data_IF_560708770950
#
_entry.id   IF_560708770950
#
_cell.length_a   1.000
_cell.length_b   1.000
_cell.length_c   1.000
_cell.angle_alpha   90.00
_cell.angle_beta   90.00
_cell.angle_gamma   90.00
#
_symmetry.space_group_name_H-M   'P 1'
#
loop_
_entity.id
_entity.type
_entity.pdbx_description
1 polymer ?
#
# COMPACT_ATOMS: atom_id res chain seq x y z
N UNK A 1 31.89 -0.57 -4.35
CA UNK A 1 30.84 -0.36 -3.62
C UNK A 1 29.28 0.00 -3.52
N UNK A 2 28.53 -0.22 -3.65
CA UNK A 2 27.26 0.78 -3.39
C UNK A 2 27.04 1.52 -2.27
N UNK A 3 26.80 2.60 -2.72
CA UNK A 3 26.74 3.28 -1.76
C UNK A 3 25.12 3.26 -1.17
N UNK A 4 25.10 2.55 -0.02
CA UNK A 4 23.80 2.62 0.96
C UNK A 4 23.26 4.03 1.09
N UNK A 5 22.07 4.29 0.96
CA UNK A 5 22.20 6.18 1.07
C UNK A 5 21.32 5.97 2.57
N UNK A 6 22.40 5.90 3.33
CA UNK A 6 22.20 6.23 5.44
C UNK A 6 21.20 7.63 5.02
N UNK A 7 19.71 7.24 5.84
CA UNK A 7 19.30 8.56 5.86
C UNK A 7 19.36 9.43 7.60
N UNK A 8 20.37 8.61 8.34
CA UNK A 8 21.06 8.95 9.45
C UNK A 8 21.89 10.06 9.69
N UNK A 9 22.03 10.62 7.94
CA UNK A 9 22.98 11.40 8.23
C UNK A 9 22.11 12.96 7.41
N UNK A 10 22.91 14.17 6.88
CA UNK A 10 22.82 15.32 5.97
C UNK A 10 21.11 15.93 6.53
N UNK A 11 20.82 16.84 5.81
CA UNK A 11 19.51 17.87 5.72
C UNK A 11 18.15 16.90 5.45
N UNK A 12 17.64 16.81 6.65
CA UNK A 12 16.56 15.49 6.40
C UNK A 12 15.48 16.13 5.41
N UNK A 13 14.87 17.27 4.71
CA UNK A 13 14.05 17.54 4.23
C UNK A 13 14.48 17.02 2.40
N UNK A 14 15.84 17.54 1.84
CA UNK A 14 15.67 17.37 0.47
C UNK A 14 16.46 14.95 0.50
N UNK A 15 16.82 14.87 1.97
CA UNK A 15 16.60 13.57 1.89
C UNK A 15 15.79 13.05 1.71
N UNK A 16 15.02 13.06 2.34
CA UNK A 16 13.30 12.51 2.67
C UNK A 16 12.53 12.68 1.02
N UNK A 17 12.93 14.04 0.40
CA UNK A 17 12.19 14.49 -0.73
C UNK A 17 13.23 12.89 -1.95
N UNK A 18 14.05 13.42 -1.77
CA UNK A 18 15.19 12.83 -2.49
C UNK A 18 14.63 11.14 -2.95
N UNK A 19 14.44 10.74 -1.47
CA UNK A 19 13.95 8.84 -1.37
C UNK A 19 12.44 8.56 -1.25
N UNK A 20 11.45 9.79 -1.74
CA UNK A 20 10.18 9.95 -1.58
C UNK A 20 9.82 9.93 -3.56
N UNK A 21 10.41 10.43 -4.91
CA UNK A 21 10.19 10.70 -5.85
C UNK A 21 10.34 9.00 -6.06
N UNK A 22 11.17 8.79 -6.34
CA UNK A 22 11.11 7.15 -6.94
C UNK A 22 10.08 5.99 -6.14
N UNK A 23 9.54 6.43 -4.90
CA UNK A 23 8.43 5.63 -4.51
C UNK A 23 7.15 6.43 -5.63
N UNK A 24 7.20 7.32 -5.47
CA UNK A 24 6.02 8.14 -6.06
C UNK A 24 5.90 7.76 -7.75
N UNK A 25 6.37 7.99 -8.66
CA UNK A 25 6.77 7.71 -9.71
C UNK A 25 6.02 6.10 -9.67
N UNK A 26 6.85 5.18 -8.60
CA UNK A 26 6.47 3.94 -8.63
C UNK A 26 5.23 3.75 -8.46
N UNK A 27 4.43 4.38 -6.98
CA UNK A 27 2.76 4.26 -7.47
C UNK A 27 1.94 4.86 -8.55
N UNK A 28 2.35 6.14 -8.94
CA UNK A 28 1.78 6.18 -10.01
C UNK A 28 1.51 5.30 -11.48
N UNK A 29 2.86 4.73 -11.33
CA UNK A 29 3.44 3.95 -12.39
C UNK A 29 2.24 2.64 -12.17
N UNK A 30 1.66 2.34 -10.80
CA UNK A 30 0.82 1.55 -10.36
C UNK A 30 -0.44 1.51 -10.30
N UNK A 31 -0.87 2.91 -10.33
CA UNK A 31 -2.09 2.97 -10.75
C UNK A 31 -3.13 3.34 -12.47
N UNK A 32 -1.61 4.00 -13.08
CA UNK A 32 -1.81 4.05 -14.81
C UNK A 32 -2.02 2.67 -15.24
N UNK A 33 -0.30 1.45 -14.95
CA UNK A 33 -0.89 0.03 -14.65
C UNK A 33 -2.27 -0.80 -14.61
N UNK A 34 -3.00 -0.36 -13.89
CA UNK A 34 -3.74 -1.24 -13.15
C UNK A 34 -5.36 -1.17 -14.24
N UNK A 35 -5.26 0.84 -15.04
CA UNK A 35 -5.99 1.37 -15.98
C UNK A 35 -5.84 0.67 -17.18
N UNK A 36 -4.20 0.52 -17.60
CA UNK A 36 -3.92 -0.38 -19.25
C UNK A 36 -4.56 -1.39 -18.74
N UNK A 37 -4.08 -1.71 -17.62
CA UNK A 37 -4.64 -3.69 -17.70
C UNK A 37 -6.36 -3.49 -18.12
N UNK A 38 -6.93 -3.00 -17.12
CA UNK A 38 -8.37 -2.94 -17.41
C UNK A 38 -9.14 -2.79 -18.43
N UNK A 39 -8.08 -1.79 -19.22
CA UNK A 39 -8.44 -1.19 -21.04
C UNK A 39 -8.31 -2.24 -21.66
N UNK A 40 -6.91 -3.68 -21.61
CA UNK A 40 -6.70 -4.31 -22.39
C UNK A 40 -7.80 -5.38 -23.04
N UNK A 41 -8.19 -5.56 -21.18
CA UNK A 41 -9.09 -6.65 -20.76
C UNK A 41 -10.06 -6.40 -21.80
N UNK A 42 -11.15 -5.42 -21.46
CA UNK A 42 -11.74 -4.53 -22.09
C UNK A 42 -11.99 -4.33 -23.76
N UNK A 43 -10.79 -3.93 -24.13
CA UNK A 43 -10.72 -3.60 -25.71
C UNK A 43 -10.79 -5.18 -26.30
N UNK A 44 -10.24 -5.77 -25.72
CA UNK A 44 -9.84 -7.72 -26.04
C UNK A 44 -10.70 -8.59 -25.99
N UNK A 45 -11.32 -8.09 -25.18
CA UNK A 45 -12.36 -9.39 -24.27
C UNK A 45 -13.76 -9.39 -24.40
N UNK A 46 -13.77 -8.11 -24.49
CA UNK A 46 -15.21 -6.92 -23.99
C UNK A 46 -16.05 -6.94 -22.39
N UNK A 47 -16.84 -6.46 -22.58
CA UNK A 47 -17.58 -6.07 -20.91
C UNK A 47 -18.01 -7.53 -20.11
N UNK A 48 -18.09 -8.60 -20.36
CA UNK A 48 -18.04 -9.75 -19.45
C UNK A 48 -16.90 -10.17 -18.60
N UNK A 49 -15.68 -10.49 -19.27
CA UNK A 49 -14.32 -10.66 -18.72
C UNK A 49 -13.98 -9.54 -18.14
N UNK A 50 -14.06 -8.22 -18.58
CA UNK A 50 -14.08 -6.70 -17.59
C UNK A 50 -14.69 -7.23 -16.66
N UNK A 51 -16.54 -7.49 -16.46
CA UNK A 51 -16.98 -7.57 -15.37
C UNK A 51 -16.62 -8.74 -13.83
N UNK A 52 -15.69 -9.98 -14.76
CA UNK A 52 -15.22 -10.47 -14.29
C UNK A 52 -14.01 -10.29 -13.39
N UNK A 53 -13.22 -9.34 -14.13
CA UNK A 53 -12.15 -9.24 -13.00
C UNK A 53 -12.19 -7.76 -12.06
N UNK A 54 -13.46 -7.08 -12.49
CA UNK A 54 -13.82 -6.19 -11.36
C UNK A 54 -14.24 -6.78 -10.64
N UNK A 55 -15.31 -7.66 -10.53
CA UNK A 55 -15.94 -8.41 -9.30
C UNK A 55 -14.72 -9.27 -8.43
N UNK A 56 -13.24 -9.68 -8.83
CA UNK A 56 -12.69 -10.02 -8.31
C UNK A 56 -11.48 -9.04 -7.87
N UNK A 57 -11.90 -8.09 -8.40
CA UNK A 57 -10.90 -6.46 -7.49
C UNK A 57 -10.95 -6.71 -6.52
N UNK A 58 -12.27 -6.66 -5.58
CA UNK A 58 -12.06 -6.32 -4.00
C UNK A 58 -11.16 -7.57 -3.05
N UNK A 59 -11.47 -8.71 -3.60
CA UNK A 59 -10.92 -9.87 -3.39
C UNK A 59 -8.98 -9.92 -3.23
N UNK A 60 -9.00 -9.15 -4.46
CA UNK A 60 -7.36 -9.31 -4.66
C UNK A 60 -7.08 -8.04 -3.77
N UNK A 61 -7.71 -7.46 -3.38
CA UNK A 61 -7.36 -6.12 -3.19
C UNK A 61 -6.91 -6.38 -1.41
N UNK A 62 -8.11 -7.41 -0.91
CA UNK A 62 -7.65 -7.24 0.47
C UNK A 62 -6.69 -8.73 0.89
N UNK A 63 -6.62 -9.40 0.06
CA UNK A 63 -5.21 -10.81 -0.01
C UNK A 63 -4.08 -9.77 -0.03
N UNK A 64 -3.86 -9.21 -1.29
CA UNK A 64 -2.81 -8.51 -2.03
C UNK A 64 -2.32 -7.23 -0.85
N UNK A 65 -2.85 -6.70 -0.36
CA UNK A 65 -2.85 -5.93 0.78
C UNK A 65 -2.28 -6.05 1.79
N UNK A 66 -2.74 -6.85 2.37
CA UNK A 66 -2.75 -7.77 3.52
C UNK A 66 -0.84 -8.34 3.55
N UNK A 67 -0.64 -8.73 2.22
CA UNK A 67 0.63 -9.63 1.82
C UNK A 67 1.21 -8.52 1.36
N UNK A 68 1.27 -7.20 0.63
CA UNK A 68 2.02 -5.86 0.94
C UNK A 68 2.45 -4.83 2.11
N UNK A 69 1.24 -5.37 3.51
CA UNK A 69 1.71 -4.85 4.84
C UNK A 69 2.49 -5.32 5.66
N UNK A 70 2.17 -6.80 5.02
CA UNK A 70 3.52 -7.17 5.73
C UNK A 70 4.50 -7.51 5.54
N UNK A 71 4.49 -7.30 4.04
CA UNK A 71 6.16 -7.09 3.49
C UNK A 71 6.76 -5.61 3.81
N UNK A 72 5.85 -5.23 4.11
CA UNK A 72 6.18 -3.59 4.51
C UNK A 72 7.11 -3.63 6.26
N UNK A 73 6.28 -4.03 6.63
CA UNK A 73 6.46 -4.57 8.19
C UNK A 73 7.80 -5.47 8.33
N UNK A 74 7.62 -6.41 7.70
CA UNK A 74 9.08 -7.02 8.27
C UNK A 74 10.55 -6.03 7.18
N UNK A 75 10.28 -5.10 6.63
CA UNK A 75 11.19 -4.06 6.51
C UNK A 75 11.68 -3.29 7.52
N UNK A 76 10.85 -2.81 8.44
CA UNK A 76 11.28 -1.90 9.57
C UNK A 76 12.24 -2.51 10.72
N UNK A 77 12.30 -3.86 11.06
CA UNK A 77 13.55 -3.86 11.40
C UNK A 77 14.84 -4.19 10.73
N UNK A 78 14.63 -4.44 9.45
CA UNK A 78 15.71 -4.60 8.57
C UNK A 78 16.52 -2.95 8.47
N UNK A 79 15.47 -1.93 8.48
CA UNK A 79 15.73 -0.18 8.25
C UNK A 79 16.50 0.28 9.82
N UNK A 80 15.69 -0.44 10.88
CA UNK A 80 16.27 0.01 12.19
C UNK A 80 17.37 -0.99 12.37
N UNK A 81 18.01 -1.85 11.91
CA UNK A 81 19.38 -2.82 12.37
C UNK A 81 20.30 -2.12 11.46
N UNK A 82 19.63 -1.33 10.08
CA UNK A 82 20.43 -0.94 9.10
C UNK A 82 21.00 0.60 10.12
N UNK A 83 20.19 1.16 10.72
CA UNK A 83 20.59 2.33 10.99
C UNK A 83 21.40 1.96 12.21
N UNK A 84 20.88 1.19 12.76
CA UNK A 84 22.10 0.77 14.29
C UNK A 84 23.27 0.30 13.83
N UNK A 85 23.56 -0.03 12.50
CA UNK A 85 24.75 -0.58 11.81
C UNK A 85 25.01 -1.98 12.84
N UNK A 86 24.20 -2.83 13.10
CA UNK A 86 24.48 -3.80 13.52
C UNK A 86 23.56 -4.98 12.15
N UNK A 87 24.39 -5.46 11.61
CA UNK A 87 24.24 -5.82 10.47
C UNK A 87 24.42 -7.10 10.37
N UNK A 88 24.51 -8.12 11.72
CA UNK A 88 24.91 -9.49 11.99
C UNK A 88 23.18 -9.68 12.23
N UNK A 89 22.69 -8.69 13.32
CA UNK A 89 21.00 -8.85 13.19
C UNK A 89 20.36 -8.68 12.24
N UNK A 90 20.64 -7.02 11.69
CA UNK A 90 20.24 -6.98 9.92
C UNK A 90 20.21 -8.36 8.70
N UNK A 91 21.32 -8.83 8.98
CA UNK A 91 20.70 -10.08 8.27
C UNK A 91 20.66 -11.28 8.16
N UNK A 92 20.01 -11.55 9.64
CA UNK A 92 19.64 -12.59 10.54
C UNK A 92 17.99 -12.04 10.27
N UNK A 93 17.46 -11.20 10.26
CA UNK A 93 15.94 -10.66 10.20
C UNK A 93 15.56 -10.37 8.31
N UNK A 94 16.67 -10.41 7.98
CA UNK A 94 16.60 -10.53 5.83
C UNK A 94 16.51 -12.12 5.90
N UNK A 95 17.05 -12.72 6.29
CA UNK A 95 16.92 -14.42 6.00
C UNK A 95 15.92 -14.91 6.64
N UNK A 96 15.32 -14.12 7.55
CA UNK A 96 14.10 -14.75 8.54
C UNK A 96 12.99 -14.20 7.57
N UNK A 97 12.78 -13.32 7.11
CA UNK A 97 11.56 -12.89 6.58
C UNK A 97 11.73 -13.75 5.07
N UNK A 98 12.48 -13.70 4.42
CA UNK A 98 12.85 -14.64 3.11
C UNK A 98 12.03 -15.93 3.44
N UNK A 99 12.47 -16.54 4.50
CA UNK A 99 11.87 -17.42 4.88
C UNK A 99 10.60 -17.80 5.17
N UNK A 100 10.39 -16.63 6.27
CA UNK A 100 8.61 -16.70 6.74
C UNK A 100 7.63 -16.15 5.45
N UNK A 101 8.48 -15.59 4.88
CA UNK A 101 7.72 -15.00 3.82
C UNK A 101 7.20 -16.50 2.40
N UNK A 102 8.16 -17.13 2.51
CA UNK A 102 7.92 -18.52 1.86
C UNK A 102 6.33 -18.73 2.41
N UNK A 103 6.70 -19.98 3.44
CA UNK A 103 5.58 -20.41 3.99
C UNK A 103 4.60 -19.47 4.06
N UNK A 104 4.27 -18.23 4.33
CA UNK A 104 3.07 -17.12 4.78
C UNK A 104 2.64 -17.54 3.30
N UNK A 105 3.45 -16.73 2.27
CA UNK A 105 3.04 -17.14 0.94
C UNK A 105 2.19 -18.36 -0.06
N UNK A 106 2.91 -19.00 0.83
CA UNK A 106 2.36 -20.67 0.37
C UNK A 106 1.06 -20.77 1.01
N UNK A 107 1.38 -21.05 2.27
CA UNK A 107 0.05 -20.76 3.09
C UNK A 107 -1.13 -20.10 2.33
N UNK A 108 -1.38 -18.91 2.39
CA UNK A 108 -1.93 -18.31 2.04
C UNK A 108 -2.67 -18.59 0.30
N UNK A 109 -1.78 -19.01 -0.59
CA UNK A 109 -1.72 -18.85 -1.69
C UNK A 109 -2.88 -20.30 -2.14
N UNK A 110 -2.47 -21.63 -0.81
CA UNK A 110 -2.96 -23.10 -1.24
C UNK A 110 -4.60 -22.68 -0.38
N UNK A 111 -4.49 -22.02 0.74
CA UNK A 111 -5.76 -21.76 1.64
C UNK A 111 -6.84 -21.27 0.19
N UNK A 112 -6.32 -19.89 0.07
CA UNK A 112 -6.82 -19.05 -1.13
C UNK A 112 -7.58 -19.47 -2.32
N UNK A 113 -6.81 -20.56 -3.16
CA UNK A 113 -7.03 -21.31 -4.03
C UNK A 113 -8.30 -22.58 -4.03
N UNK A 114 -7.61 -23.16 -2.59
CA UNK A 114 -9.09 -24.13 -2.25
C UNK A 114 -10.21 -23.23 -2.09
N UNK A 115 -10.16 -22.46 -1.47
CA UNK A 115 -11.63 -21.90 -1.02
C UNK A 115 -12.46 -20.43 -2.04
N UNK A 116 -11.46 -20.55 -3.50
CA UNK A 116 -11.66 -20.05 -4.63
C UNK A 116 -13.06 -19.71 -5.00
N UNK A 117 -13.58 -21.02 -5.46
CA UNK A 117 -14.74 -21.22 -5.69
C UNK A 117 -15.75 -20.54 -4.72
N UNK A 118 -15.80 -21.07 -3.20
CA UNK A 118 -16.45 -20.60 -2.03
C UNK A 118 -16.58 -19.24 -1.86
N UNK A 119 -15.24 -18.42 -1.85
CA UNK A 119 -15.27 -17.22 -2.05
C UNK A 119 -16.19 -16.43 -3.18
N UNK A 120 -16.09 -16.75 -4.55
CA UNK A 120 -17.08 -15.99 -5.50
C UNK A 120 -18.51 -16.03 -5.33
N UNK A 121 -19.04 -17.68 -4.77
CA UNK A 121 -20.62 -18.24 -4.66
C UNK A 121 -20.78 -16.67 -3.09
N UNK A 122 -20.26 -16.69 -2.26
CA UNK A 122 -20.17 -16.31 -1.08
C UNK A 122 -20.39 -14.54 -1.60
N UNK A 123 -19.65 -14.12 -2.63
CA UNK A 123 -19.92 -12.69 -3.07
C UNK A 123 -20.86 -12.58 -4.37
N UNK A 124 -22.12 -13.74 -4.27
CA UNK A 124 -23.01 -13.50 -5.02
C UNK A 124 -22.42 -13.74 -7.08
N UNK A 125 -21.57 -13.54 -7.19
CA UNK A 125 -20.27 -13.14 -8.39
C UNK A 125 -21.72 -14.56 -9.55
N UNK A 126 -22.72 -13.20 -10.36
CA UNK A 126 -22.86 -14.02 -11.48
C UNK A 126 -23.17 -15.30 -12.05
N UNK A 127 -23.55 -16.56 -12.73
CA UNK A 127 -22.89 -17.24 -13.24
C UNK A 127 -22.52 -17.46 -14.77
N UNK A 128 -22.68 -15.90 -15.21
CA UNK A 128 -22.44 -15.93 -16.75
C UNK A 128 -20.93 -15.27 -16.71
N UNK A 129 -20.35 -14.75 -15.49
CA UNK A 129 -19.14 -14.71 -15.42
C UNK A 129 -18.22 -15.13 -14.57
N UNK A 130 -18.74 -16.42 -14.33
CA UNK A 130 -18.45 -16.89 -12.67
C UNK A 130 -16.79 -17.77 -13.52
N UNK A 131 -16.84 -18.68 -14.30
CA UNK A 131 -15.79 -18.91 -15.28
C UNK A 131 -14.72 -18.05 -15.35
N UNK A 132 -14.91 -17.03 -16.04
CA UNK A 132 -13.41 -16.13 -16.17
C UNK A 132 -13.64 -15.62 -14.93
N UNK A 133 -14.01 -15.70 -14.08
CA UNK A 133 -13.71 -15.07 -12.30
C UNK A 133 -13.17 -15.73 -11.30
N UNK A 134 -13.09 -17.17 -11.61
CA UNK A 134 -13.22 -18.40 -11.15
C UNK A 134 -11.33 -18.92 -11.50
N UNK A 135 -11.26 -18.53 -12.62
CA UNK A 135 -9.37 -18.69 -13.41
C UNK A 135 -8.70 -17.44 -13.32
N UNK A 136 -9.32 -16.27 -13.37
CA UNK A 136 -8.11 -14.98 -13.05
C UNK A 136 -7.84 -15.25 -11.76
N UNK A 137 -8.71 -15.37 -10.96
CA UNK A 137 -8.79 -15.53 -9.30
C UNK A 137 -7.71 -16.74 -8.81
N UNK A 138 -7.94 -17.87 -9.28
CA UNK A 138 -7.04 -19.49 -9.04
C UNK A 138 -5.85 -18.74 -9.68
N UNK A 139 -5.55 -18.08 -10.80
CA UNK A 139 -3.99 -18.15 -10.87
C UNK A 139 -3.30 -17.22 -10.08
N UNK A 140 -4.40 -15.90 -9.98
CA UNK A 140 -4.28 -14.68 -9.39
C UNK A 140 -3.39 -15.25 -7.60
N UNK A 141 -4.45 -16.23 -6.88
CA UNK A 141 -4.14 -17.43 -5.68
C UNK A 141 -2.37 -18.14 -5.63
N UNK A 142 -2.74 -18.56 -7.05
CA UNK A 142 -1.44 -19.28 -7.16
C UNK A 142 -0.21 -18.44 -7.21
N UNK A 143 -0.38 -17.18 -8.04
CA UNK A 143 1.13 -16.33 -7.80
C UNK A 143 0.80 -15.73 -6.99
N UNK A 144 0.52 -15.81 -5.37
CA UNK A 144 0.69 -15.11 -4.76
C UNK A 144 2.28 -15.07 -4.21
N UNK A 145 3.02 -15.89 -4.63
CA UNK A 145 4.26 -16.18 -3.89
C UNK A 145 5.20 -15.05 -4.44
N UNK A 146 4.90 -15.12 -5.66
CA UNK A 146 5.53 -14.03 -6.38
C UNK A 146 5.19 -12.90 -5.78
N UNK A 147 4.25 -12.24 -6.37
CA UNK A 147 4.01 -10.80 -5.71
C UNK A 147 4.82 -10.99 -4.06
N UNK A 148 4.22 -11.93 -3.19
CA UNK A 148 5.27 -11.36 -1.75
C UNK A 148 6.21 -11.31 -2.15
N UNK A 149 7.19 -12.25 -2.23
CA UNK A 149 8.39 -12.11 -2.38
C UNK A 149 8.90 -10.65 -3.48
N UNK A 150 8.59 -10.50 -3.97
CA UNK A 150 8.54 -9.01 -4.99
C UNK A 150 8.59 -7.46 -4.05
N UNK A 151 6.95 -7.52 -3.39
CA UNK A 151 7.62 -6.51 -2.26
C UNK A 151 8.21 -6.65 -1.13
N UNK A 152 8.25 -7.96 -0.65
CA UNK A 152 8.98 -8.82 0.15
C UNK A 152 10.70 -7.42 -0.09
N UNK A 153 10.94 -8.37 -1.01
CA UNK A 153 12.74 -7.48 -1.44
C UNK A 153 12.59 -6.20 -1.66
N UNK A 154 11.62 -5.64 -2.74
CA UNK A 154 11.86 -4.15 -2.41
C UNK A 154 11.65 -3.24 -1.04
N UNK A 155 10.57 -4.11 -0.49
CA UNK A 155 10.94 -3.17 0.65
C UNK A 155 12.14 -3.62 1.71
N UNK A 156 12.89 -4.47 1.87
CA UNK A 156 14.43 -4.96 2.17
C UNK A 156 14.93 -3.55 1.54
N UNK A 157 14.98 -3.37 0.19
CA UNK A 157 15.74 -2.54 -1.17
C UNK A 157 15.64 -1.25 -0.14
N UNK A 158 14.48 -1.01 -0.31
CA UNK A 158 13.93 0.26 0.68
C UNK A 158 14.56 0.84 2.01
N UNK A 159 14.34 -0.46 2.73
CA UNK A 159 14.70 -0.49 4.09
C UNK A 159 16.49 0.04 4.31
N UNK A 160 17.20 -0.71 3.46
CA UNK A 160 18.58 -0.10 3.37
C UNK A 160 19.01 1.17 2.27
N UNK A 161 17.55 1.76 2.27
CA UNK A 161 18.02 3.27 1.43
C UNK A 161 18.25 3.99 -0.13
N UNK A 162 17.63 2.03 -0.32
CA UNK A 162 17.29 2.63 -2.05
C UNK A 162 16.17 2.56 -2.73
N UNK A 163 15.71 3.65 -2.68
CA UNK A 163 14.16 3.66 -3.21
C UNK A 163 14.19 3.51 -5.09
N UNK A 164 15.18 3.91 -5.36
CA UNK A 164 15.43 4.16 -7.27
C UNK A 164 15.49 2.57 -7.85
N UNK A 165 16.12 1.31 -7.42
CA UNK A 165 16.04 0.10 -7.72
C UNK A 165 14.71 -0.63 -7.80
N UNK A 166 13.65 -1.13 -6.85
CA UNK A 166 12.29 -0.96 -6.74
C UNK A 166 11.45 -0.28 -8.03
N UNK A 167 11.94 0.43 -8.09
CA UNK A 167 10.88 1.83 -9.03
C UNK A 167 11.39 1.32 -10.74
N UNK A 168 12.65 0.51 -11.02
CA UNK A 168 13.42 -0.08 -12.33
C UNK A 168 12.76 -1.03 -12.14
N UNK A 169 12.54 -2.09 -11.42
CA UNK A 169 11.76 -3.08 -11.46
C UNK A 169 10.38 -3.12 -11.63
N UNK A 170 9.99 -2.34 -11.09
CA UNK A 170 8.46 -2.60 -11.65
C UNK A 170 8.01 -1.75 -12.56
N UNK A 171 9.02 -0.60 -13.75
CA UNK A 171 8.66 -0.47 -14.39
C UNK A 171 9.23 -1.23 -15.34
N UNK A 172 10.03 -2.08 -15.37
CA UNK A 172 10.24 -3.14 -16.37
C UNK A 172 9.17 -4.39 -16.01
N UNK A 173 8.86 -4.89 -14.92
CA UNK A 173 7.15 -5.64 -14.83
C UNK A 173 6.19 -5.01 -14.87
N UNK A 174 6.05 -3.77 -15.37
CA UNK A 174 4.55 -3.08 -15.79
C UNK A 174 4.71 -3.26 -17.52
N UNK A 175 6.15 -2.63 -18.25
CA UNK A 175 6.22 -3.15 -19.34
C UNK A 175 6.05 -4.65 -19.90
N UNK A 176 7.14 -5.46 -19.21
CA UNK A 176 6.72 -6.77 -19.73
C UNK A 176 5.16 -7.92 -19.30
N UNK A 177 4.49 -7.16 -18.51
CA UNK A 177 3.33 -7.34 -18.05
C UNK A 177 2.65 -6.96 -19.11
N UNK A 178 2.35 -5.43 -19.76
CA UNK A 178 1.48 -4.78 -21.08
C UNK A 178 2.26 -6.09 -22.05
N UNK A 179 3.17 -6.54 -22.70
CA UNK A 179 3.46 -6.93 -23.43
C UNK A 179 2.96 -8.53 -23.62
N UNK A 180 3.13 -8.76 -22.19
CA UNK A 180 2.21 -10.48 -22.27
C UNK A 180 1.20 -10.31 -21.90
N UNK A 181 0.42 -9.56 -22.00
CA UNK A 181 -1.40 -9.33 -21.66
C UNK A 181 -1.68 -9.40 -23.25
N UNK A 182 -1.02 -8.92 -23.86
CA UNK A 182 -1.40 -8.42 -25.32
C UNK A 182 -1.10 -9.86 -26.65
N UNK A 183 0.34 -10.39 -25.88
CA UNK A 183 0.26 -11.83 -26.21
C UNK A 183 -0.36 -13.05 -25.79
N UNK A 184 -0.75 -13.14 -24.84
CA UNK A 184 -1.45 -13.93 -23.74
C UNK A 184 -2.81 -14.02 -24.58
N UNK A 185 -3.85 -12.58 -24.63
CA UNK A 185 -4.72 -12.49 -24.96
C UNK A 185 -5.27 -12.79 -26.26
N UNK A 186 -4.48 -11.87 -27.22
CA UNK A 186 -4.44 -12.00 -28.63
C UNK A 186 -3.98 -12.92 -29.63
N UNK A 187 -3.03 -13.11 -28.96
CA UNK A 187 -1.91 -14.18 -29.88
C UNK A 187 -2.40 -15.40 -29.43
N UNK A 188 -2.50 -15.89 -28.08
CA UNK A 188 -2.51 -16.98 -27.73
C UNK A 188 -4.41 -17.63 -27.53
N UNK A 189 -5.14 -16.79 -27.56
CA UNK A 189 -6.58 -16.50 -26.94
C UNK A 189 -7.13 -17.07 -25.59
N UNK A 190 -6.14 -16.83 -24.55
CA UNK A 190 -6.24 -17.22 -23.35
C UNK A 190 -7.52 -16.83 -22.48
N UNK A 191 -7.80 -15.56 -22.79
CA UNK A 191 -8.94 -14.79 -22.16
C UNK A 191 -8.29 -14.24 -20.97
N UNK A 192 -9.63 -14.47 -20.24
CA UNK A 192 -8.80 -13.43 -18.97
C UNK A 192 -7.61 -13.94 -18.00
N UNK A 193 -7.99 -15.55 -18.40
CA UNK A 193 -6.20 -16.11 -17.74
C UNK A 193 -5.28 -16.32 -18.24
N UNK A 194 -5.24 -15.61 -19.54
CA UNK A 194 -4.05 -14.87 -20.02
C UNK A 194 -3.76 -13.45 -19.33
N UNK A 195 -3.96 -12.84 -18.72
CA UNK A 195 -4.16 -11.79 -18.53
C UNK A 195 -3.57 -11.81 -16.97
N UNK A 196 -3.87 -12.94 -15.79
CA UNK A 196 -3.41 -13.39 -14.57
C UNK A 196 -2.31 -14.28 -15.02
N UNK A 197 -2.02 -14.72 -16.07
CA UNK A 197 -0.52 -15.83 -16.06
C UNK A 197 0.04 -14.78 -16.45
N UNK A 198 0.05 -13.43 -17.23
CA UNK A 198 1.13 -12.52 -17.70
C UNK A 198 1.05 -11.30 -16.41
N UNK A 199 0.31 -11.22 -15.62
CA UNK A 199 0.97 -10.89 -14.32
C UNK A 199 1.41 -11.41 -13.25
N UNK A 200 1.06 -12.49 -12.80
CA UNK A 200 1.94 -13.52 -12.07
C UNK A 200 3.15 -13.71 -12.24
N UNK A 201 3.54 -13.95 -14.04
CA UNK A 201 5.16 -14.52 -14.67
C UNK A 201 6.00 -13.35 -14.30
N UNK A 202 5.36 -11.89 -14.97
CA UNK A 202 6.03 -10.66 -14.50
C UNK A 202 6.40 -10.21 -13.43
N UNK A 203 5.38 -10.48 -12.28
CA UNK A 203 5.62 -9.92 -10.98
C UNK A 203 6.89 -11.23 -10.02
N UNK A 204 6.94 -12.78 -10.89
CA UNK A 204 7.73 -13.88 -10.57
C UNK A 204 9.38 -13.18 -10.97
N UNK A 205 9.39 -12.86 -12.44
CA UNK A 205 10.52 -12.87 -12.63
C UNK A 205 11.07 -11.17 -11.74
N UNK A 206 10.47 -10.61 -12.11
CA UNK A 206 10.82 -9.14 -10.58
C UNK A 206 10.93 -9.63 -9.93
N UNK A 207 10.82 -10.71 -8.89
CA UNK A 207 11.18 -10.97 -7.82
C UNK A 207 12.52 -11.86 -8.00
N UNK A 208 13.11 -12.51 -9.34
CA UNK A 208 14.19 -12.69 -9.49
C UNK A 208 15.29 -12.02 -9.51
N UNK A 209 15.11 -11.26 -10.50
CA UNK A 209 15.73 -9.89 -10.57
C UNK A 209 16.17 -8.54 -9.53
N UNK A 210 15.10 -8.98 -8.89
CA UNK A 210 15.22 -7.62 -7.44
C UNK A 210 16.46 -8.87 -6.46
N UNK A 211 16.00 -10.62 -6.49
CA UNK A 211 16.73 -11.10 -5.62
C UNK A 211 17.98 -11.03 -6.34
N UNK A 212 18.52 -11.31 -6.94
CA UNK A 212 20.12 -11.26 -7.96
C UNK A 212 20.69 -9.79 -7.61
N UNK A 213 19.96 -8.90 -7.96
CA UNK A 213 20.34 -7.46 -7.91
C UNK A 213 20.75 -7.52 -6.00
N UNK A 214 19.77 -7.89 -5.59
CA UNK A 214 19.94 -7.42 -3.86
C UNK A 214 21.25 -8.45 -3.39
N UNK A 215 21.40 -9.43 -3.52
CA UNK A 215 22.77 -10.40 -3.42
C UNK A 215 24.41 -9.68 -4.25
N UNK A 216 23.97 -9.77 -5.07
CA UNK A 216 25.26 -8.78 -6.25
C UNK A 216 25.91 -7.57 -5.89
N UNK A 217 24.51 -6.47 -5.68
CA UNK A 217 24.93 -5.33 -4.93
C UNK A 217 25.27 -4.93 -3.86
N UNK A 218 24.82 -5.82 -2.64
CA UNK A 218 24.69 -5.34 -1.54
C UNK A 218 25.51 -6.69 -0.44
N UNK A 219 27.01 -6.29 -0.78
CA UNK A 219 27.70 -6.76 -0.02
C UNK A 219 27.61 -6.94 1.84
N UNK A 220 26.82 -6.09 2.56
CA UNK A 220 26.32 -6.23 3.84
C UNK A 220 25.44 -7.27 4.08
N UNK A 221 24.78 -7.93 3.13
CA UNK A 221 23.81 -8.93 2.93
C UNK A 221 24.62 -10.34 2.96
N UNK A 222 25.71 -10.17 2.91
CA UNK A 222 26.41 -11.37 2.34
C UNK A 222 26.64 -12.39 4.19
N UNK A 223 25.38 -13.41 4.00
CA UNK A 223 25.40 -13.90 5.97
C UNK A 223 25.95 -15.36 5.64
N UNK A 224 26.81 -15.66 6.95
CA UNK A 224 27.39 -16.70 7.11
C UNK A 224 26.19 -17.59 7.44
N UNK A 225 26.36 -18.92 7.20
CA UNK A 225 25.65 -20.10 7.20
C UNK A 225 24.29 -19.86 8.70
N UNK A 226 25.46 -19.59 10.31
CA UNK A 226 24.62 -18.97 10.85
C UNK A 226 23.84 -17.94 11.22
N UNK A 227 23.89 -17.57 10.03
CA UNK A 227 23.63 -16.42 10.60
C UNK A 227 21.82 -16.35 9.30
N UNK A 228 22.17 -17.45 8.12
CA UNK A 228 20.94 -18.06 7.58
C UNK A 228 19.82 -18.67 8.06
N UNK A 229 20.36 -19.12 9.37
CA UNK A 229 19.33 -19.82 10.03
C UNK A 229 17.78 -18.92 10.66
N UNK A 230 16.81 -19.78 10.75
CA UNK A 230 15.70 -19.25 11.16
C UNK A 230 15.57 -19.34 12.94
N UNK A 231 15.53 -18.01 13.08
CA UNK A 231 15.28 -18.07 14.69
C UNK A 231 13.80 -17.75 15.00
N UNK A 232 13.17 -18.13 16.12
CA UNK A 232 11.90 -18.33 16.43
C UNK A 232 12.10 -16.80 17.32
N UNK A 233 12.71 -15.93 17.76
CA UNK A 233 13.17 -14.28 18.19
C UNK A 233 12.70 -13.78 17.22
N UNK A 234 13.39 -13.71 16.05
CA UNK A 234 13.43 -12.38 15.13
C UNK A 234 11.92 -13.08 13.89
N UNK A 235 11.67 -14.15 13.64
CA UNK A 235 10.20 -14.29 13.42
C UNK A 235 9.08 -13.98 14.51
N UNK A 236 8.98 -13.81 15.76
CA UNK A 236 8.22 -13.81 16.43
C UNK A 236 8.45 -12.15 16.51
N UNK A 237 9.63 -11.60 16.40
CA UNK A 237 9.21 -9.75 16.27
C UNK A 237 8.66 -9.80 14.74
N UNK A 238 9.01 -10.10 13.30
CA UNK A 238 8.68 -10.02 12.16
C UNK A 238 6.88 -10.27 11.98
N UNK A 239 6.62 -11.02 12.75
CA UNK A 239 4.90 -11.12 12.88
C UNK A 239 4.37 -10.16 13.52
N UNK A 240 5.24 -9.99 14.74
CA UNK A 240 4.11 -8.92 15.80
C UNK A 240 4.69 -7.48 14.77
N UNK A 241 5.19 -7.57 13.73
CA UNK A 241 5.26 -6.10 13.39
C UNK A 241 4.59 -5.86 12.26
N UNK A 242 4.49 -7.33 11.18
CA UNK A 242 3.79 -7.46 10.10
C UNK A 242 2.57 -7.31 10.34
N UNK A 243 2.05 -8.24 11.12
CA UNK A 243 0.42 -8.95 10.86
C UNK A 243 -0.17 -8.06 11.44
N UNK A 244 -0.15 -7.09 12.23
CA UNK A 244 -0.85 -5.65 11.89
C UNK A 244 -0.94 -4.84 11.02
N UNK A 245 0.67 -4.74 10.40
CA UNK A 245 0.47 -3.92 9.04
C UNK A 245 -0.84 -4.38 8.16
N UNK A 246 -0.51 -6.05 8.13
CA UNK A 246 -0.84 -6.28 6.90
C UNK A 246 -2.59 -6.38 6.88
N UNK A 247 -3.10 -6.28 8.34
CA UNK A 247 -4.31 -6.34 9.05
C UNK A 247 -4.89 -4.97 8.80
N UNK A 248 -3.78 -3.95 9.05
CA UNK A 248 -4.15 -2.21 8.78
C UNK A 248 -4.77 -2.56 7.24
N UNK A 249 -3.82 -2.68 6.03
CA UNK A 249 -4.66 -2.76 4.82
C UNK A 249 -6.02 -3.19 4.71
N UNK A 250 -6.14 -4.99 5.26
CA UNK A 250 -7.41 -5.55 5.05
C UNK A 250 -8.13 -4.69 5.69
N UNK A 251 -8.27 -4.26 6.85
CA UNK A 251 -9.50 -3.32 7.91
C UNK A 251 -9.64 -2.20 7.12
N UNK A 252 -8.83 -1.47 6.68
CA UNK A 252 -9.17 0.15 5.88
C UNK A 252 -9.86 -0.49 4.42
N UNK A 253 -9.50 -1.66 3.99
CA UNK A 253 -10.08 -2.15 2.66
C UNK A 253 -11.66 -2.19 3.28
N UNK A 254 -11.77 -3.14 4.02
CA UNK A 254 -13.39 -3.52 4.03
C UNK A 254 -14.59 -1.75 5.01
N UNK A 255 -13.77 -1.16 5.00
CA UNK A 255 -13.99 0.02 5.80
C UNK A 255 -14.48 0.97 4.35
N UNK A 256 -13.80 0.70 2.91
CA UNK A 256 -14.29 1.46 1.42
C UNK A 256 -15.10 0.47 1.16
N UNK A 257 -15.43 -0.97 0.75
CA UNK A 257 -15.89 -1.73 0.68
C UNK A 257 -17.20 -1.23 1.06
N UNK A 258 -17.58 -1.20 2.70
CA UNK A 258 -18.78 -0.98 3.09
C UNK A 258 -19.54 0.42 2.53
N UNK A 259 -18.60 1.57 2.69
CA UNK A 259 -19.31 2.84 1.77
C UNK A 259 -19.64 2.72 0.35
N UNK A 260 -18.52 1.78 -0.45
CA UNK A 260 -18.94 1.75 -1.65
C UNK A 260 -20.24 0.66 -1.37
N UNK A 261 -20.61 0.15 -1.07
CA UNK A 261 -21.95 -1.10 -0.45
C UNK A 261 -23.23 0.10 -0.79
N UNK A 262 -22.87 1.02 0.84
CA UNK A 262 -23.67 2.15 1.16
C UNK A 262 -23.72 3.12 -0.53
N UNK A 263 -22.78 3.74 -1.09
CA UNK A 263 -23.30 4.49 -2.20
C UNK A 263 -23.75 3.71 -3.39
N UNK A 264 -23.62 2.20 -3.55
CA UNK A 264 -24.49 1.16 -4.45
C UNK A 264 -25.65 1.67 -4.34
N UNK A 265 -26.54 1.54 -3.42
CA UNK A 265 -28.32 1.45 -2.96
C UNK A 265 -28.37 2.72 -3.43
N UNK A 266 -27.66 3.77 -3.54
CA UNK A 266 -28.82 5.43 -3.57
C UNK A 266 -28.66 5.51 -5.87
N UNK A 267 -27.91 4.20 -6.16
CA UNK A 267 -28.30 4.44 -8.34
C UNK A 267 -27.43 4.23 -8.42
N UNK A 268 -27.98 4.45 -9.87
CA UNK A 268 -26.35 4.37 -11.01
C UNK A 268 -25.55 5.95 -10.86
N UNK A 269 -26.53 6.93 -10.83
CA UNK A 269 -25.67 8.03 -11.22
C UNK A 269 -24.36 8.41 -9.64
N UNK A 270 -24.78 8.00 -8.91
CA UNK A 270 -24.10 8.21 -7.65
C UNK A 270 -23.09 6.87 -7.49
N UNK A 271 -23.23 6.17 -8.41
CA UNK A 271 -22.05 5.10 -8.53
C UNK A 271 -21.57 5.68 -9.43
N UNK A 272 -21.35 5.63 -10.76
CA UNK A 272 -20.96 6.52 -11.61
C UNK A 272 -20.19 7.97 -11.09
N UNK A 273 -20.79 8.92 -10.51
CA UNK A 273 -19.57 9.79 -10.16
C UNK A 273 -18.74 9.15 -8.83
N UNK A 274 -19.20 8.49 -8.01
CA UNK A 274 -18.31 7.97 -6.78
C UNK A 274 -17.18 7.39 -7.32
N UNK A 275 -17.36 6.41 -8.96
CA UNK A 275 -16.41 5.71 -9.35
C UNK A 275 -15.46 6.87 -10.04
N UNK A 276 -15.67 7.72 -10.85
CA UNK A 276 -15.48 8.60 -11.76
C UNK A 276 -14.24 9.35 -10.04
N UNK A 277 -15.08 10.02 -9.22
CA UNK A 277 -14.14 10.80 -8.08
C UNK A 277 -13.27 9.65 -7.22
N UNK A 278 -13.56 8.67 -7.00
CA UNK A 278 -12.14 7.86 -6.69
C UNK A 278 -11.04 7.43 -7.47
N UNK A 279 -10.79 7.50 -8.68
CA UNK A 279 -10.14 7.48 -9.56
C UNK A 279 -9.45 8.99 -9.74
N UNK A 280 -9.92 10.09 -9.73
CA UNK A 280 -9.32 11.44 -9.64
C UNK A 280 -8.37 11.45 -8.20
N UNK A 281 -9.27 10.68 -7.35
CA UNK A 281 -8.63 10.99 -5.82
C UNK A 281 -7.29 9.82 -6.01
N UNK A 282 -7.34 8.72 -5.98
CA UNK A 282 -6.15 8.09 -6.06
C UNK A 282 -5.26 8.62 -6.99
N UNK A 283 -4.98 9.33 -7.79
CA UNK A 283 -3.91 9.99 -8.21
C UNK A 283 -3.37 10.95 -7.05
N UNK A 284 -4.24 12.00 -6.72
CA UNK A 284 -4.33 12.72 -5.62
C UNK A 284 -3.06 12.15 -3.99
N UNK A 285 -3.85 11.15 -3.63
CA UNK A 285 -3.50 10.94 -2.71
C UNK A 285 -1.85 9.49 -2.79
N UNK A 286 -1.51 9.87 -3.78
CA UNK A 286 -0.05 8.84 -4.12
C UNK A 286 1.21 9.42 -3.78
N UNK A 287 1.25 11.14 -3.95
CA UNK A 287 2.23 11.86 -3.43
C UNK A 287 2.56 11.57 -1.52
N UNK A 288 1.16 11.64 -0.88
CA UNK A 288 0.73 11.42 0.67
C UNK A 288 1.48 9.89 1.19
N UNK A 289 1.13 9.18 0.31
CA UNK A 289 1.79 7.68 0.77
C UNK A 289 3.12 7.74 0.42
N UNK A 290 3.47 7.73 -0.86
CA UNK A 290 4.51 8.00 -1.23
C UNK A 290 5.60 8.98 -0.49
N UNK A 291 5.17 9.61 0.50
CA UNK A 291 5.63 10.38 1.47
C UNK A 291 5.53 9.45 2.88
N UNK A 292 4.21 8.71 3.18
CA UNK A 292 4.58 8.24 4.44
C UNK A 292 5.40 6.97 3.92
N UNK A 293 5.48 6.04 3.18
CA UNK A 293 6.49 5.21 2.92
C UNK A 293 8.00 5.79 3.22
N UNK A 294 8.42 7.14 2.75
CA UNK A 294 9.77 7.25 3.00
C UNK A 294 10.00 7.43 4.37
N UNK A 295 9.01 8.02 5.05
CA UNK A 295 8.68 8.27 6.82
C UNK A 295 9.31 7.23 7.19
N UNK A 296 8.78 6.17 6.96
CA UNK A 296 8.63 4.85 7.69
C UNK A 296 9.64 4.58 7.51
N UNK A 297 10.52 4.31 6.37
CA UNK A 297 11.76 4.22 6.39
C UNK A 297 12.70 4.98 7.43
N UNK A 298 12.70 5.98 6.93
CA UNK A 298 13.18 7.14 7.65
C UNK A 298 13.42 7.17 8.78
N UNK A 299 12.36 6.84 9.59
CA UNK A 299 12.09 6.78 10.85
C UNK A 299 12.71 5.32 11.63
N UNK A 300 12.66 4.44 10.87
CA UNK A 300 13.36 3.43 11.20
C UNK A 300 14.74 3.20 11.31
N UNK A 301 15.49 4.06 10.51
CA UNK A 301 16.95 4.00 10.83
C UNK A 301 17.45 4.84 11.42
N UNK A 302 16.96 6.21 11.56
CA UNK A 302 17.05 7.01 12.52
C UNK A 302 16.37 6.65 14.06
N UNK A 303 15.69 5.99 13.85
CA UNK A 303 15.70 5.33 15.66
C UNK A 303 16.67 4.43 16.04
N UNK A 304 16.80 3.42 15.02
CA UNK A 304 17.72 2.34 14.95
C UNK A 304 18.86 3.08 15.35
N UNK A 305 19.66 4.10 14.64
CA UNK A 305 20.54 4.82 15.15
C UNK A 305 20.71 6.13 16.65
N UNK A 306 19.81 5.60 17.40
CA UNK A 306 19.53 6.60 18.75
C UNK A 306 19.66 8.27 18.17
N UNK A 307 18.78 8.47 17.14
CA UNK A 307 18.55 9.90 17.26
C UNK A 307 17.22 10.27 17.09
N UNK A 308 16.85 10.39 17.94
CA UNK A 308 15.13 10.62 18.05
C UNK A 308 14.66 11.99 17.66
N UNK A 309 15.82 13.04 17.86
CA UNK A 309 15.31 14.21 17.33
C UNK A 309 15.57 14.54 15.71
N UNK A 310 16.13 13.75 14.70
CA UNK A 310 16.12 13.77 13.77
C UNK A 310 14.50 13.19 13.27
N UNK A 311 14.23 11.84 13.79
CA UNK A 311 12.41 11.92 13.65
C UNK A 311 11.94 12.95 14.09
N UNK A 312 11.90 13.38 14.48
CA UNK A 312 11.57 15.18 14.93
C UNK A 312 11.27 15.90 13.61
N UNK A 313 12.37 16.28 13.45
CA UNK A 313 12.95 17.08 12.18
C UNK A 313 12.35 16.31 11.10
N UNK A 314 12.38 15.16 10.82
CA UNK A 314 11.82 13.95 9.35
C UNK A 314 10.25 14.73 9.58
N UNK A 315 9.64 14.69 10.25
CA UNK A 315 7.82 14.78 10.79
C UNK A 315 7.51 16.22 10.48
N UNK A 316 8.11 16.96 10.97
CA UNK A 316 8.92 18.49 10.75
C UNK A 316 8.62 19.10 8.72
N UNK A 317 9.73 18.55 8.28
CA UNK A 317 10.06 18.34 7.19
C UNK A 317 8.95 17.78 6.52
N UNK A 318 8.69 16.90 6.81
CA UNK A 318 7.62 15.63 5.39
C UNK A 318 6.22 16.45 6.06
N UNK A 319 5.60 17.44 6.93
CA UNK A 319 4.86 17.93 7.06
C UNK A 319 4.67 19.15 6.38
N UNK A 320 5.78 19.34 5.92
CA UNK A 320 6.00 20.83 5.70
C UNK A 320 5.62 20.42 4.05
N UNK A 321 6.52 19.63 3.64
CA UNK A 321 6.51 19.21 1.97
C UNK A 321 4.94 18.72 2.20
N UNK A 322 4.44 17.96 2.47
CA UNK A 322 2.69 17.65 2.25
C UNK A 322 2.03 18.80 2.30
N UNK A 323 1.67 19.79 3.09
CA UNK A 323 1.18 20.71 3.03
C UNK A 323 1.34 21.06 2.14
N UNK A 324 2.30 21.80 1.70
CA UNK A 324 2.19 22.59 0.27
C UNK A 324 2.06 21.94 -0.89
N UNK A 325 1.84 20.51 -1.00
CA UNK A 325 1.58 19.45 -1.81
C UNK A 325 -0.39 19.70 -1.86
N UNK A 326 -0.44 19.34 -0.56
CA UNK A 326 -1.84 19.35 -0.01
C UNK A 326 -2.74 20.98 -0.63
N UNK A 327 -2.17 21.95 -0.13
CA UNK A 327 -2.56 22.70 -1.01
C UNK A 327 -2.79 23.20 -2.75
N UNK A 328 -2.32 23.25 -3.03
CA UNK A 328 -1.88 23.05 -4.90
C UNK A 328 -2.31 22.32 -5.02
N UNK A 329 -2.93 20.87 -4.78
CA UNK A 329 -3.96 19.45 -5.18
C UNK A 329 -5.20 20.32 -4.94
N UNK A 330 -5.17 20.42 -3.83
CA UNK A 330 -6.91 20.77 -3.29
C UNK A 330 -7.45 22.56 -4.15
N UNK A 331 -6.58 23.11 -4.05
CA UNK A 331 -6.74 24.36 -5.29
C UNK A 331 -7.25 23.89 -6.24
N UNK A 332 -6.36 22.76 -6.89
CA UNK A 332 -6.68 22.60 -8.49
C UNK A 332 -8.08 21.59 -8.56
N UNK A 333 -8.55 20.78 -7.75
CA UNK A 333 -9.40 20.09 -7.52
C UNK A 333 -10.57 20.91 -7.03
N UNK A 334 -11.03 22.28 -6.02
CA UNK A 334 -11.23 23.38 -6.57
C UNK A 334 -11.73 23.81 -7.52
N UNK A 335 -10.50 24.08 -8.24
CA UNK A 335 -10.70 25.08 -9.43
C UNK A 335 -11.61 24.18 -10.73
N UNK A 336 -11.28 23.35 -10.79
CA UNK A 336 -11.36 22.20 -11.75
C UNK A 336 -11.79 20.88 -12.19
N UNK A 337 -12.75 20.83 -10.70
CA UNK A 337 -13.71 19.21 -10.22
C UNK A 337 -14.09 18.97 -11.33
N UNK A 338 -14.75 20.23 -11.91
CA UNK A 338 -16.17 19.45 -13.22
C UNK A 338 -15.05 19.42 -14.96
N UNK A 339 -13.97 19.62 -14.86
CA UNK A 339 -13.07 19.42 -16.24
C UNK A 339 -12.05 18.01 -16.02
N UNK A 340 -11.50 17.91 -14.77
CA UNK A 340 -11.25 16.33 -13.76
C UNK A 340 -12.66 15.36 -14.10
N UNK A 341 -13.48 15.85 -14.04
CA UNK A 341 -14.48 14.56 -14.32
C UNK A 341 -14.85 14.35 -15.39
N UNK A 342 -14.85 15.37 -16.36
CA UNK A 342 -14.80 14.96 -17.82
C UNK A 342 -13.93 13.81 -18.42
N UNK A 343 -12.61 13.68 -17.92
CA UNK A 343 -11.86 12.26 -18.17
C UNK A 343 -12.73 11.47 -18.00
N UNK A 344 -13.63 11.42 -17.22
CA UNK A 344 -14.03 10.05 -16.91
C UNK A 344 -15.62 9.97 -17.44
N UNK A 345 -16.07 11.20 -17.53
CA UNK A 345 -17.65 10.99 -17.75
C UNK A 345 -18.29 12.09 -18.55
N UNK A 346 -19.17 11.44 -19.37
CA UNK A 346 -19.55 12.15 -21.18
C UNK A 346 -20.02 13.70 -20.13
N UNK A 347 -20.23 14.66 -21.51
CA UNK A 347 -20.37 16.03 -20.95
C UNK A 347 -22.17 15.94 -20.83
N UNK A 348 -22.71 15.00 -21.46
CA UNK A 348 -23.95 15.31 -21.48
C UNK A 348 -24.55 14.82 -20.00
N UNK A 349 -23.92 14.22 -19.20
CA UNK A 349 -24.38 13.38 -17.72
C UNK A 349 -24.09 14.46 -16.74
N UNK A 350 -24.94 16.11 -17.01
CA UNK A 350 -24.22 16.82 -16.00
C UNK A 350 -25.08 16.65 -14.13
N UNK A 351 -25.41 15.55 -14.08
CA UNK A 351 -25.75 15.18 -12.94
C UNK A 351 -24.34 14.55 -12.24
N UNK A 352 -23.91 13.48 -13.04
CA UNK A 352 -22.56 12.66 -12.87
C UNK A 352 -21.66 13.77 -12.42
N UNK A 353 -21.50 14.42 -13.10
CA UNK A 353 -20.20 15.40 -13.18
C UNK A 353 -20.18 16.15 -11.90
N UNK A 354 -21.53 16.97 -11.88
CA UNK A 354 -21.90 17.15 -10.35
C UNK A 354 -21.30 16.65 -8.95
N UNK A 355 -22.15 15.67 -9.04
CA UNK A 355 -22.22 14.81 -8.00
C UNK A 355 -20.22 14.29 -7.56
N UNK A 356 -19.80 14.37 -9.00
CA UNK A 356 -18.12 13.79 -9.07
C UNK A 356 -17.43 15.55 -8.30
N UNK A 357 -17.82 16.15 -9.02
CA UNK A 357 -17.17 17.33 -8.52
C UNK A 357 -17.70 17.87 -6.63
N UNK A 358 -18.72 17.56 -6.24
CA UNK A 358 -18.94 17.41 -5.02
C UNK A 358 -17.85 17.02 -3.77
N UNK A 359 -17.84 14.97 -4.60
CA UNK A 359 -16.96 14.81 -3.69
C UNK A 359 -15.47 15.00 -3.54
N UNK A 360 -14.73 15.74 -5.28
CA UNK A 360 -13.61 16.12 -5.17
C UNK A 360 -13.80 17.29 -4.12
N UNK A 361 -14.67 18.16 -3.74
CA UNK A 361 -14.64 19.44 -3.28
C UNK A 361 -13.97 19.05 -2.06
N UNK A 362 -15.79 18.08 -1.35
CA UNK A 362 -15.45 17.53 -0.12
C UNK A 362 -13.69 17.26 0.28
N UNK A 363 -13.56 15.82 -0.33
CA UNK A 363 -11.65 15.55 -0.34
C UNK A 363 -11.21 16.43 -0.16
N UNK A 364 -11.45 17.80 -1.02
CA UNK A 364 -10.14 18.71 -1.11
C UNK A 364 -9.88 19.52 0.07
N UNK A 365 -11.08 19.50 0.85
CA UNK A 365 -10.97 20.28 1.79
C UNK A 365 -10.71 19.79 3.09
N UNK A 366 -10.84 18.24 3.11
CA UNK A 366 -10.47 17.38 4.10
C UNK A 366 -8.66 16.99 3.87
N UNK A 367 -7.85 16.83 2.75
CA UNK A 367 -7.28 16.41 2.46
C UNK A 367 -5.76 16.48 3.30
N UNK A 368 -5.90 17.74 4.06
CA UNK A 368 -5.19 18.48 5.19
C UNK A 368 -5.18 17.16 6.40
N UNK A 369 -6.21 16.19 6.42
CA UNK A 369 -6.13 15.14 7.67
C UNK A 369 -5.57 13.91 7.22
N UNK A 370 -5.64 14.12 5.77
CA UNK A 370 -5.35 12.62 4.77
C UNK A 370 -3.75 12.61 4.94
N UNK A 371 -3.21 14.13 5.48
CA UNK A 371 -1.96 13.98 5.22
C UNK A 371 -1.17 13.81 6.51
N UNK A 372 -1.65 14.92 7.73
CA UNK A 372 -1.56 14.50 8.97
C UNK A 372 -1.12 12.83 9.55
N UNK A 373 -2.69 12.32 8.57
CA UNK A 373 -2.52 10.59 8.81
C UNK A 373 -1.35 9.82 8.74
N UNK A 374 -1.08 10.09 7.08
CA UNK A 374 -0.05 9.32 6.26
C UNK A 374 1.68 9.80 7.55
N UNK A 375 1.66 10.92 7.53
CA UNK A 375 2.62 11.34 7.93
C UNK A 375 3.14 10.65 9.47
N UNK A 376 2.18 10.47 10.41
CA UNK A 376 2.42 10.35 11.79
C UNK A 376 2.36 8.31 11.93
N UNK A 377 0.96 8.10 10.85
CA UNK A 377 1.20 6.96 11.09
C UNK A 377 2.35 5.70 10.69
N UNK A 378 2.95 6.20 9.48
CA UNK A 378 3.94 5.72 8.76
C UNK A 378 5.35 5.91 9.56
N UNK A 379 5.13 7.41 10.40
CA UNK A 379 6.13 7.41 11.41
C UNK A 379 6.25 6.32 12.91
N UNK A 380 5.15 6.14 13.25
CA UNK A 380 4.55 4.86 14.35
C UNK A 380 5.07 3.31 14.17
N UNK A 381 4.58 3.58 12.44
CA UNK A 381 5.08 2.51 11.69
C UNK A 381 6.68 1.96 12.12
N UNK A 382 7.20 2.85 11.48
CA UNK A 382 8.59 3.23 11.84
C UNK A 382 9.54 2.53 12.77
N UNK A 383 8.99 3.59 13.22
CA UNK A 383 9.53 3.01 15.37
C UNK A 383 9.01 1.70 15.17
N UNK A 384 8.14 0.69 14.79
CA UNK A 384 7.81 -0.53 15.19
C UNK A 384 6.22 -0.62 15.99
N UNK A 385 5.97 0.28 16.31
CA UNK A 385 4.80 0.34 17.12
C UNK A 385 3.61 0.07 15.93
N UNK A 386 3.74 -0.74 15.49
CA UNK A 386 2.47 -0.93 14.49
C UNK A 386 1.15 -1.53 14.74
N UNK A 387 0.97 -1.99 15.76
CA UNK A 387 -0.49 -2.15 16.96
C UNK A 387 -1.01 -0.52 16.70
N UNK A 388 -0.79 -0.13 16.88
CA UNK A 388 -1.36 1.70 16.83
C UNK A 388 -1.16 2.30 15.58
N UNK A 389 -0.96 1.79 14.22
CA UNK A 389 -1.26 1.90 13.13
C UNK A 389 -2.26 0.94 12.61
N UNK A 390 -2.25 -0.29 12.88
CA UNK A 390 -3.58 -1.25 12.89
C UNK A 390 -5.04 -0.29 13.83
N UNK A 391 -5.08 0.00 15.14
CA UNK A 391 -6.48 0.93 15.33
C UNK A 391 -6.32 1.41 14.87
N UNK A 392 -5.70 2.51 14.53
CA UNK A 392 -5.71 3.80 13.67
C UNK A 392 -7.05 3.43 12.20
N UNK A 393 -6.69 1.79 11.50
CA UNK A 393 -7.47 1.32 10.82
C UNK A 393 -8.65 0.80 11.00
N UNK A 394 -8.66 0.72 12.65
CA UNK A 394 -9.96 0.14 12.91
C UNK A 394 -10.81 1.39 12.96
N UNK A 395 -10.34 2.64 13.22
CA UNK A 395 -11.22 3.91 13.37
C UNK A 395 -11.90 4.31 12.46
N UNK A 396 -10.76 3.88 11.26
CA UNK A 396 -11.90 4.60 10.05
C UNK A 396 -12.34 3.25 9.42
N UNK A 397 -12.34 1.92 9.51
CA UNK A 397 -13.81 1.37 9.22
C UNK A 397 -14.62 1.81 10.11
N UNK A 398 -14.82 1.86 11.53
CA UNK A 398 -15.30 2.07 12.11
C UNK A 398 -16.34 3.47 11.64
N UNK A 399 -15.80 4.31 11.59
CA UNK A 399 -16.19 5.63 10.83
C UNK A 399 -16.85 5.34 9.43
N UNK A 400 -16.57 5.18 8.65
CA UNK A 400 -17.03 4.29 7.41
C UNK A 400 -17.72 3.28 7.43
N UNK A 401 -18.05 2.89 8.44
CA UNK A 401 -19.27 1.88 9.03
C UNK A 401 -20.43 2.57 9.92
N UNK A 402 -20.14 3.95 10.61
CA UNK A 402 -21.35 4.70 10.67
C UNK A 402 -21.73 5.30 9.92
N UNK A 403 -20.78 6.02 9.07
CA UNK A 403 -21.42 7.32 8.08
C UNK A 403 -22.15 6.12 6.72
N UNK A 404 -21.72 4.92 6.34
CA UNK A 404 -22.46 3.99 5.52
C UNK A 404 -24.12 3.70 6.39
N UNK A 405 -23.81 3.39 7.74
CA UNK A 405 -24.97 2.63 7.77
C UNK A 405 -26.27 3.68 8.91
N UNK A 406 -25.58 4.79 9.18
CA UNK A 406 -26.19 5.71 9.40
C UNK A 406 -26.93 7.08 9.34
N UNK A 407 -25.71 7.78 8.27
CA UNK A 407 -25.66 8.82 7.58
C UNK A 407 -25.99 8.50 6.47
N UNK A 408 -25.69 7.64 5.62
CA UNK A 408 -26.60 7.68 3.87
C UNK A 408 -27.65 7.76 3.89
N UNK A 409 -28.31 6.52 4.91
CA UNK A 409 -29.84 6.48 4.87
C UNK A 409 -30.58 7.96 4.56
N UNK A 410 -29.84 8.79 5.73
CA UNK A 410 -31.19 10.36 6.24
C UNK A 410 -29.81 10.98 4.63
N UNK A 411 -29.03 11.03 4.78
CA UNK A 411 -28.22 12.25 4.11
C UNK A 411 -27.99 12.09 2.43
N UNK A 412 -28.07 10.49 1.53
CA UNK A 412 -27.91 10.07 0.55
C UNK A 412 -26.33 10.18 0.27
N UNK A 413 -25.82 10.82 -1.11
CA UNK A 413 -24.67 10.87 -1.62
C UNK A 413 -23.61 12.06 -0.87
N UNK A 414 -24.06 12.74 -0.44
CA UNK A 414 -23.29 13.83 0.51
C UNK A 414 -22.84 12.92 1.61
N UNK A 415 -23.47 12.11 2.30
CA UNK A 415 -23.07 11.13 3.28
C UNK A 415 -22.07 10.59 2.66
N UNK A 416 -22.09 10.04 1.70
CA UNK A 416 -20.79 9.37 0.79
C UNK A 416 -19.16 9.89 0.66
N UNK A 417 -20.07 11.50 0.35
CA UNK A 417 -18.63 12.30 -0.32
C UNK A 417 -18.12 12.35 1.44
N UNK A 418 -18.55 12.54 2.77
CA UNK A 418 -18.04 12.96 3.39
C UNK A 418 -17.26 11.20 4.70
N UNK A 419 -17.50 10.00 3.67
CA UNK A 419 -17.10 9.10 4.44
C UNK A 419 -15.48 8.80 4.98
N UNK A 420 -15.10 9.07 3.57
CA UNK A 420 -13.62 8.99 4.30
C UNK A 420 -13.33 10.78 4.90
N UNK A 421 -13.63 11.36 4.88
CA UNK A 421 -13.15 12.77 5.50
C UNK A 421 -13.36 12.15 7.15
N UNK A 422 -14.07 11.77 7.59
CA UNK A 422 -14.94 11.52 8.92
C UNK A 422 -13.73 10.59 9.34
N UNK A 423 -13.66 9.68 8.23
CA UNK A 423 -12.57 8.09 8.90
C UNK A 423 -11.15 8.88 9.06
N UNK A 424 -10.85 9.74 7.99
CA UNK A 424 -9.09 10.76 8.31
C UNK A 424 -9.05 11.42 10.03
N UNK A 425 -10.55 11.82 9.91
CA UNK A 425 -10.80 12.66 11.37
C UNK A 425 -10.34 12.00 12.54
N UNK A 426 -11.38 10.63 12.59
CA UNK A 426 -11.20 9.55 13.66
C UNK A 426 -10.17 8.72 13.48
N UNK A 427 -9.45 8.65 12.37
CA UNK A 427 -8.10 8.28 12.42
C UNK A 427 -6.74 8.93 13.81
N UNK A 428 -6.85 10.34 12.96
CA UNK A 428 -6.06 11.58 13.46
C UNK A 428 -6.07 11.66 15.04
N UNK A 429 -7.60 11.60 15.53
CA UNK A 429 -8.04 12.15 16.99
C UNK A 429 -6.84 10.54 17.67
N UNK A 430 -6.92 9.41 16.87
CA UNK A 430 -6.32 8.48 17.79
C UNK A 430 -4.95 8.40 17.73
N UNK A 431 -4.33 9.02 16.06
CA UNK A 431 -2.99 9.06 15.94
C UNK A 431 -1.87 10.03 16.75
N UNK A 432 -2.80 11.42 17.16
CA UNK A 432 -1.78 12.52 17.72
C UNK A 432 -1.48 12.04 18.90
N UNK A 433 -2.33 11.73 19.97
CA UNK A 433 -1.55 10.88 21.00
C UNK A 433 -1.01 9.89 21.10
N UNK A 434 -1.21 8.75 20.04
CA UNK A 434 -0.37 7.81 20.00
C UNK A 434 1.10 8.17 19.32
N UNK A 435 1.12 9.25 18.78
CA UNK A 435 2.12 9.63 18.06
C UNK A 435 3.08 10.44 19.24
N UNK A 436 2.55 11.18 19.91
CA UNK A 436 3.28 11.73 21.36
C UNK A 436 3.50 10.77 22.24
N UNK A 437 2.67 9.74 22.39
CA UNK A 437 3.24 8.90 23.25
C UNK A 437 4.52 7.99 22.84
N UNK A 438 4.35 7.58 21.86
CA UNK A 438 5.92 6.76 20.75
C UNK A 438 6.96 7.81 20.58
N UNK A 439 6.63 9.15 20.48
CA UNK A 439 8.11 9.62 20.70
C UNK A 439 8.47 10.13 21.64
N UNK A 440 7.48 10.07 23.14
CA UNK A 440 8.14 10.06 24.98
C UNK A 440 9.32 9.36 24.64
N UNK A 441 8.75 7.78 24.17
CA UNK A 441 9.23 6.29 24.02
C UNK A 441 10.56 6.39 23.80
N UNK A 442 10.18 6.37 22.18
CA UNK A 442 11.64 6.72 21.37
C UNK A 442 12.84 7.92 22.09
N UNK A 443 12.31 8.48 22.47
CA UNK A 443 13.21 9.60 23.15
C UNK A 443 13.89 9.11 24.65
N UNK A 444 13.08 8.64 25.26
CA UNK A 444 13.55 7.16 26.76
C UNK A 444 14.33 6.32 26.14
N UNK A 445 14.00 5.49 25.50
CA UNK A 445 14.84 4.66 25.17
C UNK A 445 16.03 4.58 24.25
N UNK A 446 16.20 5.56 23.47
CA UNK A 446 17.47 6.62 23.16
C UNK A 446 18.08 7.51 24.08
N UNK A 447 17.88 7.54 25.61
CA UNK A 447 18.70 7.69 26.51
C UNK A 447 18.87 7.18 27.37
N UNK A 448 18.49 5.97 27.53
CA UNK A 448 19.12 5.04 28.39
C UNK A 448 20.50 4.61 28.13
N UNK A 449 21.31 3.78 28.72
CA UNK A 449 22.26 2.63 28.53
C UNK A 449 21.80 1.83 28.05
N UNK A 450 22.63 1.44 26.88
CA UNK A 450 22.75 -0.08 26.28
C UNK A 450 22.33 -1.38 27.28
N UNK A 451 22.80 -1.09 28.08
CA UNK A 451 22.52 -2.72 29.13
C UNK A 451 20.96 -2.69 29.50
N UNK A 452 20.28 -2.13 29.29
CA UNK A 452 19.17 -2.71 29.99
C UNK A 452 18.02 -2.60 28.49
N UNK A 453 18.21 -2.34 27.66
CA UNK A 453 17.45 -2.54 26.54
C UNK A 453 17.38 -3.83 26.13
N UNK A 454 18.20 -4.95 26.06
CA UNK A 454 18.35 -5.79 25.60
C UNK A 454 17.39 -7.46 26.36
N UNK A 455 16.63 -6.52 27.27
CA UNK A 455 15.34 -7.20 27.90
C UNK A 455 13.80 -6.97 27.29
N UNK A 456 13.50 -5.59 26.70
CA UNK A 456 12.18 -5.44 26.32
C UNK A 456 12.46 -5.75 25.08
N UNK A 457 12.55 -6.24 24.58
CA UNK A 457 12.42 -6.38 22.47
C UNK A 457 12.74 -8.49 22.34
#
# INVERSE_FOLDING_TARGET
MAKCNEMTSGATMPLIFKFTMPLLLGNLLQQTYSLIDAAIVGKFLGISPLAAVGASSSVIFLILGFCNGCCCGFGIPVAQKFGARDYESMRRYVYSSLKLTAWLSVSIAVVTSLLCAAILRWMSTPENIFSDAYWYLLITFIGVPATFYYNLLSSIIRALGDSKTPFWFLLFSTILNIVLDIFCIVTLGWGVAGAAIATVFSQALSAVLCYVYMIRKFDILRASRDERTMSRRHCSTLLKIGVPMGLQFSITAIGSIMLQSANNALGTDCVAAFTAAMRIKMFAICPCESLGIAMATFTGQNYGAGRPQRVWMGVKSSMAMVMVYVVAVSTAMLLWSEEMSLMFVSASDTAIIRNTALFLHVSAYMMPLLALLCVLRYTIQGAGFTNFAMLSGVMEMVARGIVSLVFVPDFGYIAVCFGDSVAWFAADIFLVPAFIYVYRRIRRDCTMPQTETAKSF
#
